data_IF_157604718241
#
_entry.id   IF_157604718241
#
_cell.length_a   1.000
_cell.length_b   1.000
_cell.length_c   1.000
_cell.angle_alpha   90.00
_cell.angle_beta   90.00
_cell.angle_gamma   90.00
#
_symmetry.space_group_name_H-M   'P 1'
#
loop_
_entity.id
_entity.type
_entity.pdbx_description
1 polymer ?
#
# COMPACT_ATOMS: atom_id res chain seq x y z
N UNK A 1 8.67 50.50 18.81
CA UNK A 1 7.13 50.16 17.89
C UNK A 1 7.34 48.61 17.22
N UNK A 2 6.75 47.71 18.42
CA UNK A 2 6.87 46.52 17.60
C UNK A 2 5.99 45.63 17.15
N UNK A 3 6.45 44.99 16.23
CA UNK A 3 5.24 44.46 14.94
C UNK A 3 5.53 42.80 14.49
N UNK A 4 6.29 41.86 15.37
CA UNK A 4 6.90 40.58 15.21
C UNK A 4 5.25 40.11 14.84
N UNK A 5 4.54 39.59 13.64
CA UNK A 5 3.96 39.42 13.20
C UNK A 5 3.93 37.40 13.28
N UNK A 6 3.12 36.97 14.99
CA UNK A 6 2.90 35.74 14.79
C UNK A 6 2.39 35.29 13.97
N UNK A 7 2.52 34.48 12.57
CA UNK A 7 1.89 33.65 12.36
C UNK A 7 1.26 32.32 12.96
N UNK A 8 0.08 32.67 13.40
CA UNK A 8 -0.42 31.84 14.10
C UNK A 8 -1.04 30.81 12.92
N UNK A 9 -0.38 29.72 12.59
CA UNK A 9 -0.95 28.38 11.96
C UNK A 9 -2.33 28.05 12.53
N UNK A 10 -2.99 28.09 11.73
CA UNK A 10 -4.48 27.57 12.29
C UNK A 10 -4.04 25.72 12.44
N UNK A 11 -5.20 25.39 13.17
CA UNK A 11 -4.69 23.94 13.71
C UNK A 11 -5.17 22.85 12.37
N UNK A 12 -5.27 23.37 11.07
CA UNK A 12 -5.40 22.99 9.97
C UNK A 12 -4.02 23.45 8.36
N UNK A 13 -3.08 24.47 9.47
CA UNK A 13 -1.88 24.62 8.70
C UNK A 13 -1.16 23.99 9.88
N UNK A 14 -0.69 23.70 10.76
CA UNK A 14 -0.01 22.86 11.66
C UNK A 14 -0.19 21.29 11.27
N UNK A 15 -1.55 21.07 11.09
CA UNK A 15 -1.85 19.63 10.30
C UNK A 15 -1.45 19.43 9.04
N UNK A 16 -1.19 20.46 8.21
CA UNK A 16 -0.45 20.03 6.18
C UNK A 16 0.56 20.25 6.58
N UNK A 17 1.55 21.14 7.95
CA UNK A 17 2.97 21.15 7.56
C UNK A 17 3.20 19.74 8.56
N UNK A 18 2.67 19.27 9.73
CA UNK A 18 2.70 17.80 10.07
C UNK A 18 2.76 16.39 9.18
N UNK A 19 1.91 16.90 8.04
CA UNK A 19 1.45 15.84 7.11
C UNK A 19 2.66 16.31 6.25
N UNK A 20 3.24 17.18 5.90
CA UNK A 20 4.31 17.38 4.80
C UNK A 20 5.96 17.06 5.27
N UNK A 21 5.62 17.13 6.73
CA UNK A 21 7.29 16.64 7.38
C UNK A 21 7.22 15.64 7.26
N UNK A 22 6.42 14.70 7.70
CA UNK A 22 6.28 13.29 8.42
C UNK A 22 5.98 12.50 6.96
N UNK A 23 5.78 12.61 6.29
CA UNK A 23 5.87 12.35 4.38
C UNK A 23 6.07 13.22 3.73
N UNK A 24 7.72 13.30 4.01
CA UNK A 24 8.16 14.65 3.28
C UNK A 24 7.97 14.43 1.41
N UNK A 25 6.97 13.30 0.72
CA UNK A 25 7.06 13.10 -0.37
C UNK A 25 6.09 12.86 -0.92
N UNK A 26 4.88 12.80 -0.48
CA UNK A 26 3.87 12.73 -1.31
C UNK A 26 3.24 14.21 -1.10
N UNK A 27 3.10 14.74 -2.18
CA UNK A 27 2.05 16.11 -2.68
C UNK A 27 1.09 15.47 -3.53
N UNK A 28 0.02 15.13 -1.91
CA UNK A 28 -1.64 15.22 -2.42
C UNK A 28 -2.12 15.95 -3.57
N UNK A 29 -2.92 15.60 -4.18
CA UNK A 29 -3.78 16.43 -5.23
C UNK A 29 -5.26 16.41 -4.88
N UNK A 30 -5.61 15.00 -4.54
CA UNK A 30 -6.97 15.17 -4.10
C UNK A 30 -7.26 13.74 -3.28
N UNK A 31 -8.03 13.91 -2.23
CA UNK A 31 -8.31 12.73 -2.11
C UNK A 31 -9.81 12.79 -1.54
N UNK A 32 -10.94 12.19 -2.29
CA UNK A 32 -12.18 11.79 -2.34
C UNK A 32 -12.67 10.80 -0.92
N UNK A 33 -13.48 10.87 -0.03
CA UNK A 33 -14.10 10.43 0.82
C UNK A 33 -14.22 9.20 0.46
N UNK A 34 -13.89 7.82 0.42
CA UNK A 34 -14.05 6.70 0.15
C UNK A 34 -15.45 6.23 0.90
N UNK A 35 -16.71 6.75 0.05
CA UNK A 35 -18.28 7.13 0.67
C UNK A 35 -18.41 6.27 1.99
N UNK A 36 -17.82 7.06 2.99
CA UNK A 36 -18.23 6.99 4.84
C UNK A 36 -18.16 5.46 4.64
N UNK A 37 -17.70 4.26 4.23
CA UNK A 37 -17.39 2.63 3.98
C UNK A 37 -15.99 2.88 4.79
N UNK A 38 -15.77 1.95 5.87
CA UNK A 38 -14.46 1.49 6.14
C UNK A 38 -13.73 0.71 5.51
N UNK A 39 -12.27 1.05 5.16
CA UNK A 39 -11.58 0.19 4.04
C UNK A 39 -11.65 -1.31 4.33
N UNK A 40 -11.73 -1.80 3.21
CA UNK A 40 -12.06 -3.44 3.27
C UNK A 40 -14.06 -3.76 3.67
N UNK A 41 -14.60 -2.45 2.87
CA UNK A 41 -15.92 -2.88 2.84
C UNK A 41 -16.22 -3.15 1.82
N UNK A 42 -16.70 -4.10 0.68
CA UNK A 42 -16.79 -5.31 -0.02
C UNK A 42 -17.61 -4.44 -1.03
N UNK A 43 -16.71 -4.23 -2.53
CA UNK A 43 -16.91 -3.96 -3.82
C UNK A 43 -17.73 -4.64 -4.62
N UNK A 44 -18.21 -3.92 -5.95
CA UNK A 44 -18.45 -4.94 -7.18
C UNK A 44 -17.28 -5.57 -7.27
N UNK A 45 -16.41 -6.45 -7.57
CA UNK A 45 -15.00 -6.43 -8.37
C UNK A 45 -15.34 -6.84 -10.27
N UNK A 46 -16.58 -6.43 -10.53
CA UNK A 46 -16.53 -6.31 -12.06
C UNK A 46 -16.89 -4.76 -12.38
N UNK A 47 -16.85 -3.50 -11.45
CA UNK A 47 -17.07 -2.89 -11.51
C UNK A 47 -15.21 -2.06 -11.56
N UNK A 48 -15.26 -0.64 -12.56
CA UNK A 48 -13.98 -0.08 -12.19
C UNK A 48 -14.66 1.40 -11.74
N UNK A 49 -14.01 1.66 -10.43
CA UNK A 49 -14.33 2.89 -9.55
C UNK A 49 -13.13 3.52 -9.90
N UNK A 50 -13.70 5.18 -9.99
CA UNK A 50 -12.89 6.29 -9.90
C UNK A 50 -11.59 6.20 -8.83
N UNK A 51 -10.52 6.26 -9.11
CA UNK A 51 -9.47 6.53 -7.58
C UNK A 51 -10.15 7.75 -6.79
N UNK A 52 -9.80 7.14 -5.37
CA UNK A 52 -9.97 7.98 -4.29
C UNK A 52 -9.11 8.35 -3.82
N UNK A 53 -7.70 8.15 -4.06
CA UNK A 53 -6.52 8.69 -3.57
C UNK A 53 -5.83 9.30 -5.01
N UNK A 54 -5.52 10.66 -5.00
CA UNK A 54 -4.57 11.37 -6.11
C UNK A 54 -3.30 11.95 -5.10
N UNK A 55 -2.40 11.42 -5.69
CA UNK A 55 -1.23 12.92 -5.24
C UNK A 55 -0.09 12.78 -6.09
N UNK A 56 1.43 13.45 -5.98
CA UNK A 56 2.50 13.39 -6.85
C UNK A 56 3.50 12.67 -6.33
N UNK A 57 4.31 11.78 -6.97
CA UNK A 57 5.61 11.37 -5.95
C UNK A 57 6.62 12.36 -6.04
N UNK A 58 7.49 12.16 -5.30
CA UNK A 58 8.89 13.17 -5.24
C UNK A 58 9.56 13.34 -6.26
N UNK A 59 9.74 14.53 -6.99
CA UNK A 59 10.21 14.85 -8.05
C UNK A 59 9.78 14.58 -9.36
N UNK A 60 8.80 14.38 -9.31
CA UNK A 60 7.60 13.30 -10.57
C UNK A 60 6.69 14.73 -10.68
N UNK A 61 6.36 15.12 -12.03
CA UNK A 61 4.84 16.02 -12.49
C UNK A 61 3.95 14.67 -12.58
N UNK A 62 3.98 13.58 -13.33
CA UNK A 62 3.25 12.16 -12.96
C UNK A 62 2.29 12.59 -11.85
N UNK A 63 0.41 12.36 -11.90
CA UNK A 63 -0.04 11.93 -11.31
C UNK A 63 -0.06 10.29 -10.89
N UNK A 64 -0.11 10.55 -9.71
CA UNK A 64 -0.29 9.17 -8.96
C UNK A 64 -1.84 9.03 -8.97
N UNK A 65 -2.53 7.84 -8.64
CA UNK A 65 -3.94 7.50 -8.14
C UNK A 65 -3.80 6.34 -7.74
N UNK A 66 -4.69 5.81 -6.69
CA UNK A 66 -4.69 4.80 -6.14
C UNK A 66 -6.37 4.61 -6.36
N UNK A 67 -6.75 3.08 -6.52
CA UNK A 67 -8.06 2.88 -6.95
C UNK A 67 -8.72 1.34 -6.49
N UNK A 68 -9.53 0.99 -6.63
CA UNK A 68 -10.03 -0.01 -6.04
C UNK A 68 -9.77 -1.25 -7.62
N UNK A 69 -9.32 -2.27 -7.20
CA UNK A 69 -8.86 -3.63 -8.58
C UNK A 69 -10.42 -3.75 -9.09
N UNK A 70 -10.12 -4.25 -10.38
CA UNK A 70 -11.29 -4.72 -11.12
C UNK A 70 -10.65 -5.71 -12.13
N UNK A 71 -11.56 -6.77 -12.02
CA UNK A 71 -10.92 -7.94 -12.76
C UNK A 71 -11.24 -8.58 -13.63
N UNK A 72 -12.38 -7.73 -14.32
CA UNK A 72 -12.35 -7.89 -16.13
C UNK A 72 -11.17 -6.53 -17.08
N UNK A 73 -10.51 -5.86 -15.68
CA UNK A 73 -9.82 -5.13 -16.38
C UNK A 73 -8.41 -5.15 -16.16
N UNK A 74 -7.99 -5.60 -14.57
CA UNK A 74 -6.53 -5.57 -14.33
C UNK A 74 -6.48 -7.32 -13.73
N UNK A 75 -6.81 -7.99 -13.93
CA UNK A 75 -6.64 -9.27 -13.77
C UNK A 75 -5.77 -9.55 -14.75
N UNK A 76 -6.19 -9.30 -16.29
CA UNK A 76 -5.17 -9.97 -17.06
C UNK A 76 -3.59 -8.96 -16.81
N UNK A 77 -3.60 -8.22 -16.24
CA UNK A 77 -1.73 -7.14 -16.26
C UNK A 77 -1.39 -8.16 -14.73
N UNK A 78 -2.67 -8.68 -14.18
CA UNK A 78 -1.50 -8.90 -13.11
C UNK A 78 -1.11 -10.38 -13.35
N UNK A 79 -1.89 -10.69 -13.98
CA UNK A 79 -1.31 -12.55 -14.59
C UNK A 79 0.01 -11.71 -15.57
N UNK A 80 -0.11 -11.15 -17.11
CA UNK A 80 0.90 -10.99 -17.16
C UNK A 80 2.28 -10.41 -15.96
N UNK A 81 2.32 -9.67 -14.97
CA UNK A 81 3.00 -9.59 -14.17
C UNK A 81 3.73 -10.49 -13.72
N UNK A 82 2.98 -11.49 -13.49
CA UNK A 82 2.98 -12.52 -12.39
C UNK A 82 4.17 -13.91 -13.45
N UNK A 83 3.47 -13.65 -14.68
CA UNK A 83 4.12 -14.47 -15.92
C UNK A 83 5.67 -14.06 -15.80
N UNK A 84 5.77 -12.78 -15.59
CA UNK A 84 7.38 -12.70 -16.33
C UNK A 84 8.30 -12.88 -14.46
N UNK A 85 7.40 -12.56 -13.54
CA UNK A 85 8.22 -13.01 -12.68
C UNK A 85 8.59 -14.05 -12.24
N UNK A 86 7.79 -15.60 -12.59
CA UNK A 86 7.84 -16.69 -13.07
C UNK A 86 8.54 -17.59 -13.80
N UNK A 87 8.70 -16.61 -14.95
CA UNK A 87 9.45 -17.20 -16.17
C UNK A 87 11.20 -17.22 -15.59
N UNK A 88 11.32 -16.38 -14.71
CA UNK A 88 12.99 -16.49 -14.50
C UNK A 88 13.05 -18.41 -14.16
N UNK A 89 14.34 -18.44 -14.45
CA UNK A 89 15.15 -19.49 -14.35
C UNK A 89 15.41 -20.00 -12.95
N UNK A 90 14.15 -21.49 -13.20
CA UNK A 90 14.27 -22.09 -11.22
C UNK A 90 12.82 -21.77 -10.73
N UNK A 91 12.29 -21.09 -11.43
CA UNK A 91 10.63 -20.61 -10.52
C UNK A 91 10.13 -21.79 -11.47
N UNK A 92 9.08 -22.45 -10.79
CA UNK A 92 7.85 -23.23 -11.49
C UNK A 92 6.62 -22.71 -12.22
N UNK A 93 6.04 -22.92 -13.08
CA UNK A 93 5.51 -21.89 -14.14
C UNK A 93 3.71 -21.92 -12.90
N UNK A 94 3.32 -20.72 -12.76
CA UNK A 94 2.35 -20.36 -12.41
C UNK A 94 1.28 -20.99 -12.41
N UNK A 95 0.22 -20.90 -11.42
CA UNK A 95 -1.17 -22.03 -11.37
C UNK A 95 -2.33 -20.79 -13.02
N UNK A 96 -3.25 -22.18 -13.13
CA UNK A 96 -3.89 -21.38 -14.03
C UNK A 96 -4.22 -20.21 -13.84
N UNK A 97 -4.89 -19.43 -14.72
CA UNK A 97 -5.39 -17.68 -14.56
C UNK A 97 -6.56 -17.86 -13.89
N UNK A 98 -7.75 -19.68 -13.63
CA UNK A 98 -8.44 -19.40 -13.47
C UNK A 98 -8.17 -19.43 -11.43
N UNK A 99 -7.22 -20.15 -11.10
CA UNK A 99 -7.21 -20.08 -9.57
C UNK A 99 -6.40 -18.63 -9.05
N UNK A 100 -6.48 -17.84 -10.17
CA UNK A 100 -5.79 -16.41 -9.41
C UNK A 100 -7.03 -15.88 -9.85
N UNK A 101 -8.47 -16.03 -10.85
CA UNK A 101 -9.53 -15.79 -10.59
C UNK A 101 -10.15 -15.75 -9.35
N UNK A 102 -10.29 -16.73 -9.10
CA UNK A 102 -11.10 -17.70 -7.97
C UNK A 102 -10.31 -16.54 -6.79
N UNK A 103 -8.54 -16.56 -6.31
CA UNK A 103 -8.22 -16.26 -5.30
C UNK A 103 -8.52 -14.73 -5.04
N UNK A 104 -8.64 -13.54 -6.20
CA UNK A 104 -8.60 -12.46 -6.57
C UNK A 104 -10.47 -12.18 -6.35
N UNK A 105 -11.28 -12.82 -6.36
CA UNK A 105 -12.76 -13.05 -6.18
C UNK A 105 -13.25 -13.00 -4.82
N UNK A 106 -12.44 -13.94 -4.03
CA UNK A 106 -12.50 -14.22 -2.68
C UNK A 106 -12.06 -13.04 -1.82
N UNK A 107 -10.93 -12.56 -2.57
CA UNK A 107 -9.76 -11.41 -1.83
C UNK A 107 -10.91 -9.72 -2.20
N UNK A 108 -11.53 -10.16 -2.92
CA UNK A 108 -12.40 -8.24 -3.37
C UNK A 108 -13.71 -8.46 -2.31
N UNK A 109 -14.75 -9.78 -2.17
CA UNK A 109 -15.78 -10.05 -1.96
C UNK A 109 -15.96 -10.21 -0.32
N UNK A 110 -14.47 -10.47 0.16
CA UNK A 110 -14.50 -10.63 1.87
C UNK A 110 -14.51 -9.14 2.51
N UNK A 111 -14.85 -9.02 3.61
CA UNK A 111 -15.07 -7.63 4.50
C UNK A 111 -14.08 -7.53 5.46
N UNK A 112 -12.82 -8.51 5.16
CA UNK A 112 -11.44 -8.04 5.55
C UNK A 112 -10.68 -7.83 5.02
N UNK A 113 -10.62 -7.81 3.58
CA UNK A 113 -9.31 -7.50 2.55
C UNK A 113 -10.09 -6.18 1.34
N UNK A 114 -8.96 -5.80 0.86
CA UNK A 114 -9.45 -5.06 0.28
C UNK A 114 -8.28 -4.97 -0.99
N UNK A 115 -8.14 -5.13 -2.29
CA UNK A 115 -7.23 -5.04 -3.46
C UNK A 115 -7.35 -3.88 -4.24
N UNK A 116 -6.51 -2.42 -4.16
CA UNK A 116 -5.98 -1.89 -4.58
C UNK A 116 -4.98 -2.19 -6.42
N UNK A 117 -5.35 -0.62 -7.04
CA UNK A 117 -4.42 -0.67 -8.25
C UNK A 117 -3.48 0.66 -7.88
N UNK A 118 -2.47 1.05 -7.87
CA UNK A 118 -1.74 1.92 -7.89
C UNK A 118 -1.55 3.19 -9.67
N UNK A 119 -1.71 3.70 -9.84
CA UNK A 119 -1.59 4.01 -11.33
C UNK A 119 -0.52 5.53 -11.48
N UNK A 120 0.29 5.47 -12.49
CA UNK A 120 0.73 6.84 -12.66
C UNK A 120 0.21 7.16 -14.44
N UNK A 121 -0.17 8.26 -14.46
CA UNK A 121 -1.19 8.49 -15.68
C UNK A 121 -1.94 7.73 -16.54
N UNK A 122 -2.66 6.91 -15.62
CA UNK A 122 -3.58 6.06 -15.76
C UNK A 122 -2.96 5.03 -16.46
N UNK A 123 -1.45 4.20 -15.95
CA UNK A 123 -0.78 3.16 -16.14
C UNK A 123 -0.32 2.46 -14.96
N UNK A 124 -0.61 1.10 -14.86
CA UNK A 124 -1.04 0.18 -13.72
C UNK A 124 0.76 0.20 -12.89
N UNK A 125 1.14 0.37 -12.23
CA UNK A 125 2.47 0.55 -11.47
C UNK A 125 2.46 -0.49 -10.41
N UNK A 126 1.80 -0.66 -9.36
CA UNK A 126 1.79 -1.66 -7.77
C UNK A 126 0.22 -1.50 -7.81
N UNK A 127 0.49 -2.96 -7.55
CA UNK A 127 -0.76 -3.60 -6.67
C UNK A 127 -0.77 -4.37 -5.68
N UNK A 128 -1.72 -3.67 -4.64
CA UNK A 128 -1.77 -3.74 -3.23
C UNK A 128 -3.10 -4.30 -2.46
N UNK A 129 -2.73 -5.43 -1.88
CA UNK A 129 -4.01 -5.81 -1.13
C UNK A 129 -3.65 -5.34 0.20
N UNK A 130 -4.83 -5.10 1.00
CA UNK A 130 -5.03 -4.63 2.83
C UNK A 130 -5.72 -5.57 2.97
N UNK A 131 -5.58 -6.22 3.85
CA UNK A 131 -6.24 -7.40 4.66
C UNK A 131 -5.88 -6.90 6.49
N UNK A 132 -7.30 -7.20 6.96
CA UNK A 132 -7.28 -7.11 8.16
C UNK A 132 -5.98 -7.93 9.07
N UNK A 133 -5.27 -7.74 10.05
CA UNK A 133 -4.15 -8.60 10.32
C UNK A 133 -4.71 -10.17 10.96
N UNK A 134 -5.60 -10.08 11.52
CA UNK A 134 -6.20 -11.36 12.34
C UNK A 134 -6.43 -12.22 11.60
N UNK A 135 -7.25 -11.84 9.98
CA UNK A 135 -7.59 -12.64 8.74
C UNK A 135 -6.29 -13.35 7.51
N UNK A 136 -4.95 -12.13 8.27
CA UNK A 136 -3.67 -13.05 7.52
C UNK A 136 -2.54 -13.50 8.52
N UNK A 137 -2.04 -14.47 7.61
CA UNK A 137 -1.04 -15.65 8.35
C UNK A 137 -0.33 -14.52 9.12
N UNK A 138 0.16 -13.48 9.32
CA UNK A 138 1.36 -12.61 9.75
C UNK A 138 0.51 -12.70 11.59
N UNK A 139 -0.90 -13.11 11.74
CA UNK A 139 -1.68 -13.53 13.05
C UNK A 139 -0.86 -14.65 13.89
N UNK A 140 -0.75 -15.37 12.88
CA UNK A 140 0.34 -16.76 13.97
C UNK A 140 1.81 -16.12 13.93
N UNK A 141 2.31 -15.02 13.68
CA UNK A 141 3.63 -14.58 14.04
C UNK A 141 3.75 -13.41 14.83
N UNK A 142 2.35 -12.28 15.10
CA UNK A 142 2.29 -11.33 15.72
C UNK A 142 1.31 -10.99 16.63
N UNK A 143 1.38 -10.79 17.95
CA UNK A 143 0.43 -10.12 18.83
C UNK A 143 -0.74 -9.26 18.06
N UNK A 144 -1.33 -9.45 17.15
CA UNK A 144 -2.42 -9.07 16.71
C UNK A 144 -3.53 -8.30 17.19
N UNK A 145 -3.83 -7.32 17.20
CA UNK A 145 -4.82 -5.73 17.96
C UNK A 145 -5.80 -5.07 16.90
N UNK A 146 -6.71 -4.95 17.23
CA UNK A 146 -7.32 -3.79 16.61
C UNK A 146 -6.53 -2.67 16.09
N UNK A 147 -7.18 -2.75 14.63
CA UNK A 147 -7.05 -1.59 13.87
C UNK A 147 -5.31 -1.85 13.16
N UNK A 148 -4.87 -3.39 13.48
CA UNK A 148 -3.94 -4.05 12.62
C UNK A 148 -4.47 -4.73 11.34
N UNK A 149 -3.28 -4.11 10.19
CA UNK A 149 -3.71 -4.62 9.02
C UNK A 149 -2.33 -5.10 7.67
N UNK A 150 -2.34 -6.43 7.44
CA UNK A 150 -0.87 -6.89 6.65
C UNK A 150 -1.08 -5.70 5.16
N UNK A 151 -0.53 -5.61 4.14
CA UNK A 151 -0.28 -5.65 3.14
C UNK A 151 0.79 -6.67 2.27
N UNK A 152 0.12 -6.88 1.31
CA UNK A 152 0.77 -7.55 0.30
C UNK A 152 0.98 -6.76 -1.25
N UNK A 153 1.90 -7.03 -1.77
CA UNK A 153 2.05 -5.66 -2.93
C UNK A 153 3.05 -6.89 -4.23
N UNK A 154 2.63 -6.23 -5.27
CA UNK A 154 3.14 -6.03 -6.69
C UNK A 154 3.23 -5.74 -7.76
N UNK A 155 4.50 -5.16 -7.92
CA UNK A 155 5.28 -3.85 -8.93
C UNK A 155 5.27 -4.41 -10.17
N UNK A 156 4.70 -3.21 -11.07
CA UNK A 156 4.95 -3.69 -12.62
C UNK A 156 6.71 -4.03 -12.70
N UNK A 157 6.55 -5.12 -13.52
CA UNK A 157 7.92 -5.36 -13.94
C UNK A 157 7.95 -4.84 -15.54
N UNK A 158 7.44 -3.89 -16.11
CA UNK A 158 7.35 -3.34 -16.98
C UNK A 158 7.25 -1.55 -17.03
N UNK A 159 7.53 -0.98 -15.61
CA UNK A 159 7.65 0.42 -15.09
C UNK A 159 9.14 0.45 -14.86
N UNK A 160 9.57 0.75 -15.90
CA UNK A 160 11.42 1.27 -15.44
C UNK A 160 11.29 2.89 -15.08
N UNK A 161 11.54 2.37 -13.35
CA UNK A 161 11.92 3.37 -12.34
C UNK A 161 12.73 3.06 -11.28
N UNK A 162 13.84 4.21 -10.54
CA UNK A 162 14.26 3.36 -9.55
C UNK A 162 13.64 3.17 -8.34
N UNK A 163 14.45 2.33 -7.40
CA UNK A 163 13.87 1.88 -6.32
C UNK A 163 13.26 3.32 -5.29
N UNK A 164 13.24 3.93 -5.32
CA UNK A 164 13.26 5.32 -4.62
C UNK A 164 11.44 5.44 -5.28
N UNK A 165 11.23 5.56 -6.59
CA UNK A 165 10.36 5.60 -6.88
C UNK A 165 9.07 4.71 -6.28
N UNK A 166 9.23 3.71 -6.40
CA UNK A 166 8.44 2.24 -6.24
C UNK A 166 8.51 2.40 -4.08
N UNK A 167 8.97 3.01 -3.53
CA UNK A 167 9.25 3.33 -1.94
C UNK A 167 7.99 4.56 -2.04
N UNK A 168 8.17 5.50 -2.53
CA UNK A 168 7.37 6.59 -2.47
C UNK A 168 6.06 6.50 -2.97
N UNK A 169 5.86 5.41 -4.29
CA UNK A 169 4.93 5.08 -4.12
C UNK A 169 3.87 3.96 -2.87
N UNK A 170 4.48 2.99 -2.81
CA UNK A 170 3.96 2.33 -1.37
C UNK A 170 3.62 3.48 -0.30
N UNK A 171 4.64 4.47 -0.19
CA UNK A 171 4.07 5.47 0.83
C UNK A 171 3.20 6.14 0.74
N UNK A 172 2.56 6.39 -0.39
CA UNK A 172 1.47 7.46 -0.72
C UNK A 172 0.48 6.34 -0.38
N UNK A 173 0.79 4.69 -0.79
CA UNK A 173 -0.63 4.18 -0.49
C UNK A 173 -0.50 4.15 1.25
N UNK A 174 0.56 3.75 1.88
CA UNK A 174 0.28 4.13 3.35
C UNK A 174 -0.30 4.93 3.95
N UNK A 175 0.21 6.12 3.46
CA UNK A 175 -0.40 8.15 3.37
C UNK A 175 -2.06 7.11 3.28
N UNK A 176 -2.44 6.56 2.43
CA UNK A 176 -3.90 6.92 2.62
C UNK A 176 -4.47 5.98 3.53
N UNK A 177 -3.72 4.66 3.57
CA UNK A 177 -4.60 4.11 4.54
C UNK A 177 -4.28 4.57 6.16
N UNK A 178 -3.48 4.99 6.18
CA UNK A 178 -3.75 6.13 7.52
C UNK A 178 -4.60 6.88 8.23
N UNK A 179 -4.55 7.27 6.65
CA UNK A 179 -5.84 8.13 6.77
C UNK A 179 -7.44 7.88 7.17
N UNK A 180 -7.33 6.62 7.06
CA UNK A 180 -9.30 5.54 7.55
C UNK A 180 -8.52 5.77 9.43
N UNK A 181 -9.91 5.95 10.34
CA UNK A 181 -8.91 5.73 11.65
C UNK A 181 -8.97 4.65 12.24
N UNK A 182 -9.77 3.64 11.47
CA UNK A 182 -9.40 2.09 12.32
C UNK A 182 -8.09 1.71 12.22
N UNK A 183 -7.16 2.26 11.07
CA UNK A 183 -5.91 1.78 10.90
C UNK A 183 -4.94 2.43 11.83
N UNK A 184 -3.99 1.49 12.68
CA UNK A 184 -3.25 2.28 13.33
C UNK A 184 -1.98 1.44 12.76
N UNK A 185 -1.69 0.31 12.88
CA UNK A 185 -0.49 -0.29 12.20
C UNK A 185 -0.53 -1.40 11.21
N UNK A 186 0.91 -0.67 10.31
CA UNK A 186 0.58 -1.92 8.82
C UNK A 186 1.54 -2.85 8.97
N UNK A 187 1.29 -3.97 8.60
CA UNK A 187 2.63 -5.34 8.68
C UNK A 187 2.60 -5.12 7.53
N UNK A 188 4.36 -5.80 7.04
CA UNK A 188 4.42 -6.59 5.64
C UNK A 188 5.02 -7.34 5.97
N UNK A 189 5.78 -8.32 4.81
CA UNK A 189 6.83 -9.58 5.24
C UNK A 189 7.62 -9.53 3.88
N UNK A 190 8.55 -9.68 4.21
CA UNK A 190 9.77 -10.32 2.91
C UNK A 190 10.67 -11.13 3.36
N UNK A 191 10.87 -11.78 2.00
CA UNK A 191 12.00 -13.47 2.26
C UNK A 191 13.32 -12.66 2.89
N UNK A 192 13.98 -13.05 3.81
CA UNK A 192 15.35 -12.24 4.69
C UNK A 192 16.38 -12.34 3.58
N UNK A 193 16.26 -13.44 2.63
CA UNK A 193 17.19 -13.06 1.53
C UNK A 193 16.69 -12.56 0.27
N UNK A 194 15.62 -11.59 0.44
CA UNK A 194 15.27 -10.31 -0.60
C UNK A 194 15.76 -9.21 -0.49
N UNK A 195 17.01 -9.28 -0.82
CA UNK A 195 17.57 -7.45 -0.32
C UNK A 195 16.85 -6.90 -1.29
N UNK A 196 16.29 -6.77 -2.34
CA UNK A 196 15.46 -5.76 -2.76
C UNK A 196 14.29 -5.19 -2.24
N UNK A 197 13.12 -6.73 -2.02
CA UNK A 197 11.91 -6.45 -0.93
C UNK A 197 12.54 -5.29 0.16
N UNK A 198 13.17 -6.17 0.75
CA UNK A 198 13.94 -5.40 2.38
C UNK A 198 13.89 -4.35 2.39
N UNK A 199 14.98 -3.90 1.35
CA UNK A 199 15.60 -1.63 1.26
C UNK A 199 14.32 -1.46 0.85
N UNK A 200 13.22 -1.56 -0.46
CA UNK A 200 12.17 -1.31 -0.66
C UNK A 200 11.37 -0.39 0.70
N UNK A 201 10.70 -1.45 1.63
CA UNK A 201 10.05 -1.53 2.60
C UNK A 201 10.78 -0.74 3.73
N UNK A 202 12.27 -0.69 4.14
CA UNK A 202 12.74 0.58 4.59
C UNK A 202 12.38 1.46 4.26
N UNK A 203 12.95 1.83 2.78
CA UNK A 203 13.17 3.20 1.85
C UNK A 203 11.15 3.79 1.92
N UNK A 204 10.16 2.97 1.99
CA UNK A 204 8.96 3.14 2.41
C UNK A 204 8.32 3.71 4.02
N UNK A 205 9.48 3.35 4.57
CA UNK A 205 9.27 3.88 6.17
C UNK A 205 8.60 2.76 6.93
N UNK A 206 8.56 1.48 6.59
CA UNK A 206 8.81 0.25 7.56
C UNK A 206 10.10 0.06 8.20
N UNK A 207 9.65 -0.50 9.53
CA UNK A 207 10.63 -0.57 10.18
C UNK A 207 10.77 -2.36 10.68
N UNK A 208 12.08 -3.23 10.69
CA UNK A 208 11.99 -4.03 10.66
C UNK A 208 11.43 -4.29 12.44
N UNK A 209 10.69 -5.06 12.26
CA UNK A 209 9.67 -5.99 13.84
C UNK A 209 11.00 -6.80 14.65
N UNK A 210 10.82 -7.92 13.53
CA UNK A 210 11.65 -8.83 14.11
C UNK A 210 11.72 -10.01 12.54
N UNK A 211 12.27 -10.81 13.01
CA UNK A 211 13.48 -11.89 12.04
C UNK A 211 12.81 -13.20 12.46
N UNK A 212 11.83 -14.10 11.33
CA UNK A 212 11.39 -15.25 11.96
C UNK A 212 11.42 -16.45 11.10
N UNK A 213 11.91 -18.01 11.38
CA UNK A 213 12.06 -19.00 11.20
C UNK A 213 10.47 -19.06 10.56
N UNK A 214 10.47 -19.56 8.94
CA UNK A 214 9.62 -19.92 8.55
C UNK A 214 10.09 -20.33 6.94
N UNK A 215 9.20 -21.44 6.40
CA UNK A 215 9.55 -22.39 5.55
C UNK A 215 9.74 -21.61 3.97
N UNK A 216 10.78 -21.99 3.26
CA UNK A 216 11.91 -22.48 3.19
C UNK A 216 13.14 -22.20 3.67
N UNK A 217 12.87 -20.89 4.79
CA UNK A 217 13.79 -20.20 4.99
C UNK A 217 13.61 -19.11 6.38
N UNK A 218 13.99 -18.02 6.15
CA UNK A 218 13.67 -16.77 7.02
C UNK A 218 13.37 -15.68 6.66
N UNK A 219 12.04 -15.30 7.09
CA UNK A 219 10.74 -13.94 6.88
C UNK A 219 11.71 -12.92 8.13
N UNK A 220 11.44 -11.34 7.76
CA UNK A 220 11.96 -10.30 8.05
C UNK A 220 9.93 -9.76 7.90
N UNK A 221 9.72 -9.64 9.18
CA UNK A 221 8.33 -9.01 9.52
C UNK A 221 8.51 -7.78 9.41
N UNK A 222 8.36 -6.76 8.96
CA UNK A 222 8.11 -5.27 9.02
C UNK A 222 7.01 -4.87 9.46
N UNK A 223 7.00 -2.93 10.55
CA UNK A 223 6.11 -2.87 10.82
C UNK A 223 6.12 -1.44 10.61
N UNK A 224 4.54 -0.61 9.91
CA UNK A 224 4.79 0.49 9.97
C UNK A 224 3.31 1.59 11.28
N UNK A 225 3.74 1.81 11.99
CA UNK A 225 2.93 3.03 12.76
C UNK A 225 2.71 4.12 12.11
N UNK A 226 1.01 4.00 12.81
CA UNK A 226 0.58 5.44 12.71
C UNK A 226 0.87 6.58 13.42
N UNK A 227 1.63 6.95 12.68
CA UNK A 227 2.22 8.25 13.77
C UNK A 227 1.18 9.53 13.67
N UNK A 228 0.18 9.51 15.39
CA UNK A 228 -0.56 10.23 15.42
C UNK A 228 -0.13 11.90 15.11
N UNK A 229 -1.50 12.16 14.41
CA UNK A 229 -1.26 13.33 14.32
C UNK A 229 -1.43 14.30 15.92
N UNK A 230 -0.66 14.71 16.85
CA UNK A 230 -0.74 15.45 17.38
C UNK A 230 -2.14 16.12 17.67
N UNK A 231 -3.02 15.50 17.96
CA UNK A 231 -4.28 16.47 18.33
C UNK A 231 -4.03 17.17 20.32
N UNK A 232 -3.44 18.19 19.93
CA UNK A 232 -3.54 19.29 21.01
C UNK A 232 -4.77 20.55 20.68
#
# INVERSE_FOLDING_TARGET
MDNTRQLMLTHDGVRRLVEQFLYRDVNLIAMRPFTEKLLCSPLDPGIRYTPFFYGRLPGDHRVFALRPFCIPLDLPVIYNWIQEYCTAPGKNPFSPVQQLLEAYHDLLTADYSQSLLAEVDGTPILQIDIIRADQDEISLKEDIQSGDYCIHFLFSPHFDAPMSYFASALNSCLYSFFSFPGIKRVFCKAAATDRRSNHLLQEAGFVLNKTVRDYPGKINIYRHDHVPTVTG
#
